data_IF_392641472668
#
_entry.id   IF_392641472668
#
_cell.length_a   1.000
_cell.length_b   1.000
_cell.length_c   1.000
_cell.angle_alpha   90.00
_cell.angle_beta   90.00
_cell.angle_gamma   90.00
#
_symmetry.space_group_name_H-M   'P 1'
#
loop_
_entity.id
_entity.type
_entity.pdbx_description
1 polymer ?
#
# COMPACT_ATOMS: atom_id res chain seq x y z
N UNK A 1 -8.12 -7.84 28.62
CA UNK A 1 -7.93 -8.31 27.60
C UNK A 1 -7.30 -9.45 27.33
N UNK A 2 -7.85 -9.91 26.65
CA UNK A 2 -7.24 -11.71 26.19
C UNK A 2 -6.94 -11.66 25.11
N UNK A 3 -5.52 -11.58 24.66
CA UNK A 3 -5.06 -12.53 23.62
C UNK A 3 -5.66 -13.34 23.05
N UNK A 4 -6.49 -13.54 22.31
CA UNK A 4 -6.99 -14.72 21.56
C UNK A 4 -6.21 -15.86 20.82
N UNK A 5 -4.65 -15.19 20.63
CA UNK A 5 -3.73 -16.22 20.23
C UNK A 5 -2.47 -16.25 20.89
N UNK A 6 -2.06 -17.23 21.08
CA UNK A 6 -0.74 -17.18 21.53
C UNK A 6 1.05 -17.65 20.96
N UNK A 7 1.92 -16.98 20.96
CA UNK A 7 3.18 -17.62 19.88
C UNK A 7 3.91 -18.94 20.48
N UNK A 8 3.13 -19.73 21.63
CA UNK A 8 3.36 -20.81 21.80
C UNK A 8 2.74 -21.55 21.28
N UNK A 9 1.23 -21.83 20.20
CA UNK A 9 0.66 -22.48 19.56
C UNK A 9 1.41 -22.66 18.03
N UNK A 10 2.09 -21.36 17.77
CA UNK A 10 2.28 -20.98 16.18
C UNK A 10 3.87 -21.55 16.11
N UNK A 11 3.34 -23.05 15.43
CA UNK A 11 5.26 -24.06 14.53
C UNK A 11 5.78 -23.23 13.67
N UNK A 12 5.51 -22.33 12.94
CA UNK A 12 5.86 -21.58 11.62
C UNK A 12 6.98 -20.98 11.92
N UNK A 13 7.14 -19.96 10.71
CA UNK A 13 8.59 -18.82 10.94
C UNK A 13 8.16 -17.94 11.48
N UNK A 14 8.19 -17.35 12.58
CA UNK A 14 7.94 -15.87 13.02
C UNK A 14 8.62 -14.77 12.37
N UNK A 15 9.93 -15.03 11.25
CA UNK A 15 10.63 -14.36 10.69
C UNK A 15 9.48 -13.79 9.59
N UNK A 16 8.50 -14.17 8.72
CA UNK A 16 7.19 -13.98 8.16
C UNK A 16 6.64 -12.38 8.88
N UNK A 17 6.35 -12.53 9.92
CA UNK A 17 5.63 -11.61 11.01
C UNK A 17 6.93 -10.34 11.43
N UNK A 18 7.97 -11.12 11.55
CA UNK A 18 8.90 -9.71 11.70
C UNK A 18 9.67 -9.27 10.57
N UNK A 19 9.54 -9.53 9.20
CA UNK A 19 9.48 -8.99 8.00
C UNK A 19 8.29 -7.93 7.75
N UNK A 20 7.62 -7.82 8.48
CA UNK A 20 6.49 -7.44 8.29
C UNK A 20 6.32 -5.56 8.70
N UNK A 21 7.10 -5.63 9.91
CA UNK A 21 7.56 -4.76 10.97
C UNK A 21 8.57 -3.99 11.33
N UNK A 22 9.81 -4.97 10.74
CA UNK A 22 11.39 -4.71 10.90
C UNK A 22 11.47 -3.40 9.59
N UNK A 23 11.20 -2.15 10.03
CA UNK A 23 11.91 -1.27 8.86
C UNK A 23 11.05 -1.43 7.46
N UNK A 24 10.49 -2.24 7.30
CA UNK A 24 9.44 -2.37 6.14
C UNK A 24 8.20 -1.90 5.90
N UNK A 25 8.23 -0.87 5.47
CA UNK A 25 6.99 0.07 5.29
C UNK A 25 6.93 0.65 3.98
N UNK A 26 5.92 0.70 3.73
CA UNK A 26 5.32 1.78 2.20
C UNK A 26 4.90 3.35 2.52
N UNK A 27 5.91 4.10 2.30
CA UNK A 27 5.81 5.71 2.29
C UNK A 27 5.94 6.61 1.24
N UNK A 28 4.32 7.59 1.29
CA UNK A 28 4.60 8.40 0.23
C UNK A 28 3.82 9.47 0.62
N UNK A 29 3.93 10.52 0.02
CA UNK A 29 3.35 11.84 0.58
C UNK A 29 2.65 12.47 -0.67
N UNK A 30 1.46 13.17 -0.54
CA UNK A 30 0.62 13.86 -1.58
C UNK A 30 0.61 13.00 -3.12
N UNK A 31 0.25 11.66 -3.01
CA UNK A 31 -0.27 10.81 -4.09
C UNK A 31 -1.32 10.73 -4.37
N UNK A 32 -1.79 10.62 -5.81
CA UNK A 32 -2.70 10.25 -5.86
C UNK A 32 -2.80 8.63 -6.90
N UNK A 33 -4.18 7.92 -6.88
CA UNK A 33 -3.99 6.93 -7.12
C UNK A 33 -4.34 6.74 -8.90
N UNK A 34 -3.19 6.33 -9.67
CA UNK A 34 -3.14 5.96 -10.36
C UNK A 34 -4.24 4.98 -11.51
N UNK A 35 -4.75 3.65 -10.72
CA UNK A 35 -5.58 2.87 -11.64
C UNK A 35 -6.28 1.74 -10.64
N UNK A 36 -7.35 1.04 -10.78
CA UNK A 36 -7.75 0.05 -9.64
C UNK A 36 -7.59 -0.94 -10.51
N UNK A 37 -7.74 -2.18 -10.04
CA UNK A 37 -7.96 -3.35 -10.48
C UNK A 37 -9.22 -3.74 -9.71
N UNK A 38 -9.81 -3.93 -8.57
CA UNK A 38 -11.14 -4.27 -8.02
C UNK A 38 -11.81 -3.14 -7.70
N UNK A 39 -13.26 -2.90 -7.55
CA UNK A 39 -13.70 -1.86 -6.95
C UNK A 39 -13.74 -1.45 -5.71
N UNK A 40 -13.08 -2.26 -4.84
CA UNK A 40 -12.71 -1.77 -3.32
C UNK A 40 -11.24 -1.47 -2.97
N UNK A 41 -10.32 -1.43 -4.63
CA UNK A 41 -9.10 -1.14 -4.38
C UNK A 41 -8.44 0.12 -5.01
N UNK A 42 -7.28 0.84 -4.56
CA UNK A 42 -6.76 1.87 -5.82
C UNK A 42 -5.08 1.19 -5.93
N UNK A 43 -4.52 1.80 -7.19
CA UNK A 43 -2.98 1.58 -7.23
C UNK A 43 -2.32 2.92 -7.29
N UNK A 44 -1.16 3.11 -6.65
CA UNK A 44 -0.72 4.27 -6.92
C UNK A 44 1.05 3.91 -7.41
N UNK A 45 1.38 4.77 -7.81
CA UNK A 45 2.66 4.73 -8.11
C UNK A 45 3.45 5.39 -7.00
N UNK A 46 3.91 4.12 -6.27
CA UNK A 46 5.13 4.79 -5.00
C UNK A 46 5.94 3.86 -5.42
N UNK A 47 7.12 4.37 -5.58
CA UNK A 47 8.67 3.53 -6.27
C UNK A 47 9.17 3.43 -4.73
N UNK A 48 9.67 1.93 -4.28
CA UNK A 48 10.84 1.89 -2.94
C UNK A 48 11.81 2.80 -3.33
N UNK A 49 11.98 3.37 -2.05
CA UNK A 49 13.25 4.17 -1.35
C UNK A 49 14.67 3.57 -1.66
N UNK A 50 14.34 2.08 -0.54
CA UNK A 50 15.58 1.34 0.01
C UNK A 50 16.16 0.34 -1.29
N UNK A 51 15.03 -0.80 -1.61
CA UNK A 51 15.15 -1.44 -2.21
C UNK A 51 15.12 -1.76 -3.25
N UNK A 52 14.61 -0.82 -3.94
CA UNK A 52 13.58 -1.08 -5.47
C UNK A 52 13.33 -2.06 -5.55
N UNK A 53 12.30 -2.48 -4.74
CA UNK A 53 11.40 -3.81 -5.18
C UNK A 53 9.91 -3.26 -5.71
N UNK A 54 9.49 -2.36 -5.56
CA UNK A 54 8.36 -1.91 -5.92
C UNK A 54 8.34 -0.43 -6.86
N UNK A 55 7.61 0.39 -7.71
CA UNK A 55 7.10 1.47 -8.36
C UNK A 55 6.20 1.52 -8.10
N UNK A 56 5.23 -0.08 -8.19
CA UNK A 56 3.25 0.54 -7.86
C UNK A 56 3.08 -0.50 -6.70
N UNK A 57 2.12 0.48 -6.40
CA UNK A 57 1.49 0.16 -4.92
C UNK A 57 0.02 -0.08 -5.13
N UNK A 58 -0.66 -1.29 -4.63
CA UNK A 58 -2.00 -1.41 -4.81
C UNK A 58 -2.65 -1.72 -3.12
N UNK A 59 -3.42 -0.65 -2.71
CA UNK A 59 -4.67 -0.79 -1.25
C UNK A 59 -5.32 -1.27 -1.76
N UNK A 60 -5.67 -2.60 -0.53
CA UNK A 60 -6.66 -2.70 -0.64
C UNK A 60 -7.73 -2.00 0.53
N UNK A 61 -9.13 -1.68 0.05
CA UNK A 61 -10.11 -0.99 1.54
C UNK A 61 -11.38 -1.70 1.29
N UNK A 62 -11.76 -1.19 2.64
CA UNK A 62 -12.99 -2.36 3.31
C UNK A 62 -14.13 -2.63 2.34
N UNK A 63 -14.53 -1.22 1.61
CA UNK A 63 -15.57 -1.71 0.66
C UNK A 63 -15.06 -0.36 -0.45
N UNK A 64 -16.31 -0.67 -1.38
CA UNK A 64 -15.81 0.29 -2.41
C UNK A 64 -16.61 1.85 -2.44
N UNK A 65 -16.88 1.95 -1.32
CA UNK A 65 -17.26 3.01 -1.00
C UNK A 65 -15.88 4.06 -0.17
N UNK A 66 -15.22 2.92 0.21
CA UNK A 66 -13.79 3.79 0.44
C UNK A 66 -12.68 4.50 -0.42
N UNK A 67 -12.62 2.97 -1.69
CA UNK A 67 -12.01 3.73 -2.64
C UNK A 67 -12.88 4.54 -3.29
N UNK A 68 -13.93 4.66 -3.92
CA UNK A 68 -14.67 5.87 -4.09
C UNK A 68 -13.83 7.05 -3.59
N UNK A 69 -14.30 6.97 -1.97
CA UNK A 69 -13.85 8.21 -1.02
C UNK A 69 -12.01 8.85 -1.59
N UNK A 70 -11.73 8.18 -1.89
CA UNK A 70 -9.95 8.26 -1.89
C UNK A 70 -9.59 8.70 -3.68
N UNK A 71 -10.28 7.64 -4.31
CA UNK A 71 -10.14 8.11 -5.81
C UNK A 71 -10.11 9.42 -5.80
N UNK A 72 -9.09 9.60 -6.75
CA UNK A 72 -8.91 10.89 -7.44
C UNK A 72 -8.46 11.81 -6.24
N UNK A 73 -7.88 11.65 -4.76
CA UNK A 73 -7.99 12.62 -4.26
C UNK A 73 -6.19 12.41 -3.60
N UNK A 74 -5.71 13.89 -3.24
CA UNK A 74 -4.16 13.81 -3.00
C UNK A 74 -4.24 13.18 -1.58
N UNK A 75 -4.01 12.29 -1.59
CA UNK A 75 -3.61 11.21 0.09
C UNK A 75 -1.95 11.03 0.16
N UNK A 76 -1.82 10.89 1.35
CA UNK A 76 -0.39 10.26 2.09
C UNK A 76 -0.96 9.02 2.58
N UNK A 77 0.26 8.34 1.90
CA UNK A 77 0.18 6.68 2.43
C UNK A 77 1.65 5.80 3.07
N UNK A 78 0.42 5.54 4.36
CA UNK A 78 1.74 4.75 5.33
C UNK A 78 1.47 3.33 5.93
N UNK A 79 1.93 2.48 5.26
CA UNK A 79 1.46 0.74 5.87
C UNK A 79 2.74 -0.10 5.33
N UNK A 80 1.99 -1.20 6.34
CA UNK A 80 3.10 -2.35 5.98
C UNK A 80 2.41 -2.76 4.63
N UNK A 81 3.65 -3.73 3.33
CA UNK A 81 3.30 -4.02 2.43
C UNK A 81 3.32 -5.94 2.25
N UNK A 82 2.96 -6.25 1.48
CA UNK A 82 3.24 -7.82 1.39
C UNK A 82 3.32 -8.20 0.11
N UNK A 83 4.29 -8.92 -0.62
CA UNK A 83 4.41 -9.60 -1.92
C UNK A 83 3.63 -10.90 -2.17
N UNK A 84 4.37 -11.17 -1.43
CA UNK A 84 3.50 -13.35 -1.59
C UNK A 84 1.80 -13.24 -1.82
N UNK A 85 1.56 -13.74 -2.79
CA UNK A 85 0.28 -13.27 -3.07
C UNK A 85 -0.71 -12.41 -3.72
N UNK A 86 0.21 -11.28 -3.38
CA UNK A 86 0.23 -9.66 -4.42
C UNK A 86 0.22 -9.75 -5.71
N UNK A 87 -1.54 -9.63 -6.31
CA UNK A 87 -1.94 -9.83 -7.63
C UNK A 87 -2.54 -8.44 -7.96
N UNK A 88 -2.20 -8.05 -9.18
CA UNK A 88 -2.52 -7.07 -9.79
C UNK A 88 -2.60 -6.93 -10.90
N UNK A 89 -3.43 -6.91 -12.13
CA UNK A 89 -3.21 -5.99 -13.86
C UNK A 89 -3.40 -4.36 -13.18
N UNK A 90 -2.10 -3.72 -14.02
CA UNK A 90 -2.25 -2.56 -14.03
C UNK A 90 -1.75 -2.27 -15.74
N UNK A 91 -2.07 -1.18 -16.11
CA UNK A 91 -2.41 -0.60 -17.78
C UNK A 91 -0.71 -0.41 -17.99
N UNK A 92 -0.36 -1.06 -17.11
CA UNK A 92 0.88 -1.09 -18.04
C UNK A 92 1.07 -1.69 -19.96
N UNK A 93 1.99 -0.49 -20.43
CA UNK A 93 2.00 -1.36 -21.91
C UNK A 93 2.47 -2.65 -21.99
N UNK A 94 1.82 -3.72 -22.59
CA UNK A 94 2.34 -4.57 -22.82
C UNK A 94 3.89 -5.17 -23.53
N UNK A 95 4.80 -4.86 -23.15
CA UNK A 95 5.70 -5.15 -23.40
C UNK A 95 7.25 -3.79 -22.27
N UNK A 96 6.69 -3.26 -21.11
CA UNK A 96 7.27 -2.79 -20.30
C UNK A 96 6.86 -3.17 -18.80
N UNK A 97 7.11 -4.79 -18.71
CA UNK A 97 7.02 -5.28 -17.09
C UNK A 97 8.27 -5.25 -16.51
N UNK A 98 8.82 -3.87 -16.26
CA UNK A 98 9.82 -3.37 -15.33
C UNK A 98 9.64 -3.13 -14.13
N UNK A 99 8.56 -2.62 -13.59
CA UNK A 99 7.92 -2.29 -12.64
C UNK A 99 7.89 -3.25 -11.43
N UNK A 100 8.21 -3.48 -10.50
CA UNK A 100 7.77 -4.75 -9.17
C UNK A 100 6.32 -3.60 -8.48
N UNK A 101 5.53 -4.95 -7.96
CA UNK A 101 4.75 -5.08 -7.78
C UNK A 101 4.59 -5.01 -6.16
N UNK A 102 3.89 -4.23 -5.68
CA UNK A 102 3.45 -4.96 -3.53
C UNK A 102 2.01 -4.50 -3.83
N UNK A 103 1.86 -4.74 -2.16
CA UNK A 103 0.38 -5.02 -1.71
C UNK A 103 -0.04 -4.76 -0.51
N UNK A 104 -0.97 -3.85 0.19
CA UNK A 104 -0.74 -3.54 1.10
C UNK A 104 -2.13 -3.54 1.67
N UNK A 105 -3.10 -2.76 2.61
CA UNK A 105 -4.33 -3.00 3.05
C UNK A 105 -4.22 -1.75 3.60
N UNK A 106 -5.30 -0.24 3.99
CA UNK A 106 -5.45 0.39 3.93
C UNK A 106 -4.55 1.65 3.97
N UNK A 107 -4.32 2.63 5.51
CA UNK A 107 -3.08 3.31 4.98
C UNK A 107 -3.08 4.19 4.41
N UNK A 108 -4.78 5.09 4.07
CA UNK A 108 -4.31 5.96 3.48
C UNK A 108 -5.34 7.13 3.89
N UNK A 109 -4.83 8.31 4.10
CA UNK A 109 -4.75 9.87 4.88
C UNK A 109 -4.60 10.25 4.06
N UNK A 110 -5.87 11.60 3.74
CA UNK A 110 -6.37 12.81 3.14
C UNK A 110 -5.21 14.19 3.61
N UNK A 111 -4.23 14.24 2.26
CA UNK A 111 -3.14 14.90 2.69
C UNK A 111 -3.72 16.34 3.02
N UNK A 112 -2.83 16.87 4.42
CA UNK A 112 -3.53 18.02 5.00
C UNK A 112 -3.07 19.75 3.86
N UNK A 113 -4.16 20.29 3.53
CA UNK A 113 -3.97 21.63 3.00
C UNK A 113 -2.80 22.13 3.85
N UNK A 114 -1.80 22.45 3.84
CA UNK A 114 -0.68 23.65 3.78
C UNK A 114 -1.17 24.97 3.12
N UNK A 115 -2.38 25.53 3.88
CA UNK A 115 -2.24 27.08 3.42
C UNK A 115 -1.06 27.65 3.19
N UNK A 116 -0.99 28.31 2.27
CA UNK A 116 -0.07 28.98 1.55
C UNK A 116 -0.08 30.56 2.47
N UNK A 117 1.26 30.04 3.31
CA UNK A 117 1.36 31.72 4.06
C UNK A 117 1.89 32.14 2.84
N UNK A 118 1.02 33.46 2.10
CA UNK A 118 1.47 34.47 1.55
C UNK A 118 2.47 35.55 2.56
N UNK A 119 3.67 35.28 2.45
CA UNK A 119 4.22 36.33 2.98
C UNK A 119 4.62 37.00 1.42
#
# INVERSE_FOLDING_TARGET
MSCTESSLQFTGTMGNMKYLYDDHYVSATKVMSVDKFLAHDLIYNISDKKLKNYDKVKTELLNEDLAKKYKDEVVDVYGSNYYVNCYFSSKDNVGNVTGGKTCMYGGITKTPMKETTLI
#
